data_IF_476364647538
#
_entry.id   IF_476364647538
#
_cell.length_a   1.000
_cell.length_b   1.000
_cell.length_c   1.000
_cell.angle_alpha   90.00
_cell.angle_beta   90.00
_cell.angle_gamma   90.00
#
_symmetry.space_group_name_H-M   'P 1'
#
loop_
_entity.id
_entity.type
_entity.pdbx_description
1 polymer ?
#
# COMPACT_ATOMS: atom_id res chain seq x y z
N UNK A 1 -29.23 7.30 44.09
CA UNK A 1 -29.47 6.89 42.98
C UNK A 1 -29.10 8.15 42.03
N UNK A 2 -29.25 9.52 42.45
CA UNK A 2 -28.47 10.60 41.85
C UNK A 2 -27.32 10.88 41.45
N UNK A 3 -26.37 9.77 42.13
CA UNK A 3 -24.81 9.98 42.29
C UNK A 3 -24.89 8.94 41.44
N UNK A 4 -25.31 7.69 41.14
CA UNK A 4 -25.53 6.61 40.16
C UNK A 4 -25.49 7.27 38.53
N UNK A 5 -26.59 8.34 38.35
CA UNK A 5 -27.05 9.45 36.83
C UNK A 5 -25.66 10.00 36.81
N UNK A 6 -25.23 10.83 37.85
CA UNK A 6 -24.05 11.34 37.97
C UNK A 6 -22.70 10.94 37.26
N UNK A 7 -22.14 9.86 38.02
CA UNK A 7 -21.54 9.02 37.66
C UNK A 7 -21.41 8.41 36.19
N UNK A 8 -22.03 8.28 35.56
CA UNK A 8 -22.54 7.92 34.33
C UNK A 8 -22.29 9.07 33.69
N UNK A 9 -22.89 9.89 33.87
CA UNK A 9 -22.88 11.51 33.09
C UNK A 9 -21.32 11.81 33.06
N UNK A 10 -20.31 11.32 34.01
CA UNK A 10 -19.09 12.33 34.14
C UNK A 10 -18.37 11.25 33.68
N UNK A 11 -18.35 10.48 33.47
CA UNK A 11 -17.57 8.59 32.33
C UNK A 11 -18.00 9.24 30.74
N UNK A 12 -19.34 9.72 30.81
CA UNK A 12 -19.82 9.42 28.88
C UNK A 12 -19.42 10.77 28.69
N UNK A 13 -19.03 11.84 29.39
CA UNK A 13 -18.62 13.25 29.23
C UNK A 13 -16.58 12.79 29.12
N UNK A 14 -16.15 12.57 29.81
CA UNK A 14 -14.74 11.99 29.71
C UNK A 14 -14.41 11.40 28.65
N UNK A 15 -15.51 10.35 28.56
CA UNK A 15 -15.24 9.54 27.15
C UNK A 15 -15.30 10.39 25.84
N UNK A 16 -16.25 11.13 25.76
CA UNK A 16 -16.62 12.09 24.21
C UNK A 16 -15.23 12.70 24.43
N UNK A 17 -15.09 13.75 25.42
CA UNK A 17 -13.65 14.52 25.78
C UNK A 17 -12.42 13.58 25.00
N UNK A 18 -11.92 12.71 25.50
CA UNK A 18 -10.69 11.69 24.81
C UNK A 18 -11.52 11.49 23.33
N UNK A 19 -12.36 11.15 23.17
CA UNK A 19 -12.93 10.41 21.48
C UNK A 19 -12.33 11.47 20.53
N UNK A 20 -12.92 12.99 21.12
CA UNK A 20 -12.78 14.20 20.47
C UNK A 20 -11.12 15.07 20.84
N UNK A 21 -10.35 14.83 21.63
CA UNK A 21 -9.15 15.48 21.57
C UNK A 21 -8.37 14.53 21.77
N UNK A 22 -8.51 13.04 22.57
CA UNK A 22 -7.50 12.47 22.69
C UNK A 22 -6.50 11.83 21.33
N UNK A 23 -5.23 11.54 21.95
CA UNK A 23 -4.66 10.96 20.71
C UNK A 23 -4.86 10.61 19.38
N UNK A 24 -5.23 10.94 18.22
CA UNK A 24 -5.49 11.03 16.85
C UNK A 24 -4.32 9.47 16.73
N UNK A 25 -5.21 8.10 17.48
CA UNK A 25 -4.77 7.26 17.31
C UNK A 25 -5.07 6.41 15.80
N UNK A 26 -5.75 7.27 14.99
CA UNK A 26 -5.97 6.74 13.78
C UNK A 26 -4.34 7.25 13.00
N UNK A 27 -3.96 6.23 12.28
CA UNK A 27 -2.55 6.54 12.10
C UNK A 27 -2.91 6.84 10.53
N UNK A 28 -3.05 7.91 10.19
CA UNK A 28 -3.71 9.00 9.02
C UNK A 28 -2.46 8.38 8.20
N UNK A 29 -3.10 7.65 7.57
CA UNK A 29 -2.53 6.41 6.40
C UNK A 29 -1.02 6.92 6.81
N UNK A 30 -0.52 5.11 7.16
CA UNK A 30 0.51 4.78 7.05
C UNK A 30 0.87 4.92 5.89
N UNK A 31 1.41 6.18 5.27
CA UNK A 31 1.78 6.15 4.10
C UNK A 31 2.55 4.34 3.44
N UNK A 32 1.75 4.10 2.55
CA UNK A 32 1.37 2.15 2.59
C UNK A 32 3.13 2.72 1.94
N UNK A 33 4.20 2.23 2.49
CA UNK A 33 5.47 2.10 1.44
C UNK A 33 4.84 0.52 0.81
N UNK A 34 4.80 1.64 -0.73
CA UNK A 34 4.11 0.68 -1.57
C UNK A 34 5.68 -0.22 -2.17
N UNK A 35 5.66 -0.77 -1.59
CA UNK A 35 7.24 -1.63 -2.27
C UNK A 35 7.44 -1.39 -3.67
N UNK A 36 8.47 -1.39 -4.44
CA UNK A 36 8.68 -0.96 -5.93
C UNK A 36 8.10 -2.11 -6.27
N UNK A 37 7.95 -3.44 -6.33
CA UNK A 37 6.92 -4.86 -6.75
C UNK A 37 5.69 -3.94 -6.74
N UNK A 38 4.79 -3.40 -5.89
CA UNK A 38 3.43 -2.97 -6.13
C UNK A 38 3.38 -1.77 -6.93
N UNK A 39 4.23 -1.22 -7.15
CA UNK A 39 4.00 0.12 -8.17
C UNK A 39 3.24 -0.18 -9.51
N UNK A 40 2.22 0.37 -10.12
CA UNK A 40 2.15 -0.18 -11.55
C UNK A 40 3.14 0.83 -12.65
N UNK A 41 3.53 1.61 -12.27
CA UNK A 41 4.64 2.04 -13.05
C UNK A 41 5.80 1.32 -12.88
N UNK A 42 6.36 0.66 -11.88
CA UNK A 42 7.73 -0.34 -12.12
C UNK A 42 7.48 -1.57 -12.90
N UNK A 43 6.31 -2.26 -13.12
CA UNK A 43 6.08 -3.12 -13.59
C UNK A 43 6.14 -3.16 -14.91
N UNK A 44 5.31 -1.60 -15.04
CA UNK A 44 5.78 -1.27 -16.67
C UNK A 44 6.58 -1.00 -17.73
N UNK A 45 7.66 -0.62 -16.30
CA UNK A 45 8.94 -0.34 -17.18
C UNK A 45 9.84 -1.35 -17.32
N UNK A 46 9.24 -2.60 -16.51
CA UNK A 46 10.11 -4.30 -16.48
C UNK A 46 9.60 -4.86 -17.74
N UNK A 47 8.61 -4.62 -17.63
CA UNK A 47 7.95 -5.20 -18.71
C UNK A 47 8.05 -4.74 -20.56
N UNK A 48 8.50 -3.32 -20.65
CA UNK A 48 8.69 -2.67 -21.84
C UNK A 48 10.31 -3.16 -21.78
N UNK A 49 10.63 -2.99 -20.99
CA UNK A 49 12.48 -3.51 -21.32
C UNK A 49 12.91 -5.39 -21.55
N UNK A 50 11.90 -5.80 -21.11
CA UNK A 50 12.01 -7.36 -21.41
C UNK A 50 11.22 -7.46 -23.13
N UNK A 51 10.22 -6.88 -23.35
CA UNK A 51 10.12 -6.89 -24.76
C UNK A 51 11.01 -6.26 -25.41
N UNK A 52 11.31 -5.36 -25.46
CA UNK A 52 12.62 -5.04 -26.19
C UNK A 52 13.64 -6.10 -26.21
N UNK A 53 14.29 -6.18 -25.17
CA UNK A 53 15.39 -7.49 -24.71
C UNK A 53 15.09 -8.32 -26.17
N UNK A 54 13.94 -9.11 -25.73
CA UNK A 54 13.27 -10.05 -26.59
C UNK A 54 13.63 -9.63 -28.45
N UNK A 55 13.01 -8.48 -28.56
CA UNK A 55 13.29 -7.93 -30.15
C UNK A 55 14.52 -7.83 -30.49
N UNK A 56 15.35 -7.90 -29.55
CA UNK A 56 16.98 -7.59 -30.10
C UNK A 56 18.05 -9.16 -29.85
N UNK A 57 16.96 -9.48 -29.72
CA UNK A 57 17.57 -11.20 -30.08
C UNK A 57 17.41 -11.40 -31.48
N UNK A 58 18.32 -11.79 -31.87
CA UNK A 58 18.85 -11.82 -33.21
C UNK A 58 18.13 -13.49 -33.91
N UNK A 59 17.10 -13.47 -34.58
CA UNK A 59 16.70 -14.19 -34.97
C UNK A 59 17.93 -15.75 -35.43
N UNK A 60 19.02 -16.19 -34.44
CA UNK A 60 19.67 -17.10 -34.83
C UNK A 60 18.87 -18.77 -34.93
N UNK A 61 18.00 -18.86 -35.74
CA UNK A 61 17.69 -20.23 -36.24
C UNK A 61 18.59 -20.67 -37.54
N UNK A 62 18.75 -21.80 -37.54
CA UNK A 62 20.11 -22.82 -37.77
C UNK A 62 20.79 -22.14 -39.01
N UNK A 63 21.67 -21.54 -39.10
CA UNK A 63 22.91 -22.01 -40.35
C UNK A 63 23.23 -22.71 -40.26
N UNK A 64 22.99 -23.75 -41.54
CA UNK A 64 24.77 -24.72 -41.69
C UNK A 64 24.05 -26.11 -41.51
N UNK A 65 23.42 -26.73 -41.57
CA UNK A 65 23.96 -28.35 -41.97
C UNK A 65 23.84 -28.97 -43.05
N UNK A 66 24.51 -29.02 -44.08
CA UNK A 66 24.64 -30.04 -45.04
C UNK A 66 24.37 -29.46 -46.63
N UNK A 67 25.34 -29.32 -47.32
CA UNK A 67 25.05 -29.75 -48.63
C UNK A 67 25.75 -31.26 -49.18
#
# INVERSE_FOLDING_TARGET
MIYLLALIGLVTVAVLLWKAFGPNTNPVLSKRVLGPDDDPDFLWKVDREARRKKSDEPDTGPADQAG
#
